data_IF_305867599920
#
_entry.id   IF_305867599920
#
_cell.length_a   1.000
_cell.length_b   1.000
_cell.length_c   1.000
_cell.angle_alpha   90.00
_cell.angle_beta   90.00
_cell.angle_gamma   90.00
#
_symmetry.space_group_name_H-M   'P 1'
#
loop_
_entity.id
_entity.type
_entity.pdbx_description
1 polymer ?
#
# COMPACT_ATOMS: atom_id res chain seq x y z
N UNK A 1 41.23 17.33 -11.63
CA UNK A 1 40.86 16.49 -10.22
C UNK A 1 40.28 17.37 -8.95
N UNK A 2 40.62 18.44 -8.57
CA UNK A 2 40.05 19.55 -7.81
C UNK A 2 38.40 19.61 -7.65
N UNK A 3 38.22 19.83 -9.17
CA UNK A 3 36.95 19.92 -9.63
C UNK A 3 36.04 18.86 -9.33
N UNK A 4 36.66 17.63 -9.31
CA UNK A 4 35.46 16.10 -9.40
C UNK A 4 35.51 16.18 -7.81
N UNK A 5 36.26 16.67 -6.58
CA UNK A 5 35.93 16.59 -5.10
C UNK A 5 34.85 17.68 -4.77
N UNK A 6 34.72 18.60 -5.45
CA UNK A 6 33.75 19.98 -5.47
C UNK A 6 32.28 19.35 -5.90
N UNK A 7 32.17 18.87 -6.58
CA UNK A 7 31.08 18.35 -7.13
C UNK A 7 30.32 17.03 -6.61
N UNK A 8 31.37 16.36 -6.26
CA UNK A 8 31.06 15.45 -5.29
C UNK A 8 30.15 15.47 -3.87
N UNK A 9 31.06 16.59 -3.18
CA UNK A 9 30.88 17.29 -1.94
C UNK A 9 29.41 17.89 -1.95
N UNK A 10 28.57 18.57 -2.96
CA UNK A 10 27.64 19.13 -3.57
C UNK A 10 27.15 18.17 -3.85
N UNK A 11 26.86 17.13 -4.52
CA UNK A 11 25.86 16.29 -4.61
C UNK A 11 25.77 15.52 -3.11
N UNK A 12 26.58 15.01 -2.46
CA UNK A 12 26.33 14.48 -1.35
C UNK A 12 25.58 15.45 -0.29
N UNK A 13 26.19 17.08 -0.06
CA UNK A 13 25.33 17.91 0.51
C UNK A 13 24.03 18.16 -0.14
N UNK A 14 23.10 17.91 -1.35
CA UNK A 14 22.25 17.99 -1.37
C UNK A 14 21.07 16.97 -1.21
N UNK A 15 22.26 15.46 -1.44
CA UNK A 15 21.43 14.46 -0.22
C UNK A 15 20.73 14.19 0.47
N UNK A 16 22.01 14.88 1.33
CA UNK A 16 21.89 15.32 2.94
C UNK A 16 20.50 16.10 3.26
N UNK A 17 20.22 16.78 2.50
CA UNK A 17 19.17 17.81 2.35
C UNK A 17 17.39 17.50 1.88
N UNK A 18 17.61 15.92 1.07
CA UNK A 18 16.29 15.14 1.14
C UNK A 18 15.83 14.61 2.30
N UNK A 19 14.86 15.54 2.88
CA UNK A 19 14.13 14.82 4.03
C UNK A 19 13.18 13.81 3.58
N UNK A 20 13.06 12.59 3.58
CA UNK A 20 11.77 11.74 2.78
C UNK A 20 10.68 12.02 3.90
N UNK A 21 9.54 12.56 2.61
CA UNK A 21 8.49 12.78 2.61
C UNK A 21 7.12 11.74 3.05
N UNK A 22 7.04 11.14 3.39
CA UNK A 22 5.64 9.86 3.93
C UNK A 22 4.55 10.83 4.09
N UNK A 23 3.61 10.70 2.69
CA UNK A 23 2.80 10.86 2.84
C UNK A 23 1.76 10.09 3.03
N UNK A 24 1.42 10.21 4.84
CA UNK A 24 0.10 10.09 5.68
C UNK A 24 -0.67 10.08 5.99
N UNK A 25 -2.10 9.73 5.30
CA UNK A 25 -3.36 10.55 6.04
C UNK A 25 -4.11 9.61 7.56
N UNK A 26 -3.44 10.11 8.27
CA UNK A 26 -4.27 10.61 9.99
C UNK A 26 -5.44 11.17 10.16
N UNK A 27 -6.22 10.00 10.19
CA UNK A 27 -7.70 10.10 10.26
C UNK A 27 -7.38 9.87 11.93
N UNK A 28 -7.87 11.16 12.82
CA UNK A 28 -8.02 10.70 14.47
C UNK A 28 -8.20 12.17 15.09
N UNK A 29 -9.35 12.54 16.34
CA UNK A 29 -9.86 11.43 16.70
C UNK A 29 -11.22 10.67 15.55
N UNK A 30 -11.49 9.38 16.37
CA UNK A 30 -12.40 8.74 16.00
C UNK A 30 -14.15 9.36 16.76
N UNK A 31 -15.00 9.49 15.84
CA UNK A 31 -15.73 10.40 15.80
C UNK A 31 -17.14 9.85 15.90
N UNK A 32 -18.26 9.73 16.83
CA UNK A 32 -19.63 8.64 16.57
C UNK A 32 -20.12 9.73 15.73
N UNK A 33 -20.86 9.56 14.86
CA UNK A 33 -22.18 10.36 13.91
C UNK A 33 -23.19 9.51 14.20
N UNK A 34 -24.72 10.77 14.51
CA UNK A 34 -25.74 10.32 14.41
C UNK A 34 -26.41 10.04 13.26
N UNK A 35 -27.71 9.14 13.35
CA UNK A 35 -28.45 9.68 12.06
C UNK A 35 -29.22 11.05 11.40
N UNK A 36 -29.06 11.67 10.26
CA UNK A 36 -28.93 12.63 9.51
C UNK A 36 -27.78 14.13 10.17
N UNK A 37 -26.79 13.72 11.16
CA UNK A 37 -25.86 14.27 11.18
C UNK A 37 -24.62 14.62 9.99
N UNK A 38 -24.31 15.58 9.87
CA UNK A 38 -22.82 15.29 8.51
C UNK A 38 -21.57 15.57 9.78
N UNK A 39 -21.33 15.34 9.06
CA UNK A 39 -19.70 15.09 9.28
C UNK A 39 -18.33 16.14 8.02
N UNK A 40 -17.34 16.88 8.42
CA UNK A 40 -16.80 17.02 7.46
C UNK A 40 -15.52 16.43 8.34
N UNK A 41 -14.63 15.37 7.08
CA UNK A 41 -13.27 15.16 6.91
C UNK A 41 -12.77 16.44 6.09
N UNK A 42 -11.61 16.52 6.89
CA UNK A 42 -10.59 17.53 6.37
C UNK A 42 -9.37 16.97 6.77
N UNK A 43 -8.27 16.97 5.52
CA UNK A 43 -7.48 15.84 5.38
C UNK A 43 -6.07 17.10 5.69
N UNK A 44 -5.06 17.36 6.55
CA UNK A 44 -3.65 18.81 6.25
C UNK A 44 -2.99 18.06 6.18
N UNK A 45 -2.58 18.12 4.49
CA UNK A 45 -1.35 17.71 4.30
C UNK A 45 0.03 18.48 4.46
N UNK A 46 0.99 17.21 5.73
CA UNK A 46 2.12 18.16 6.24
C UNK A 46 3.69 18.37 5.42
N UNK A 47 3.57 19.16 4.32
CA UNK A 47 4.59 19.50 3.60
C UNK A 47 4.90 18.87 2.05
N UNK A 48 4.95 19.93 1.06
CA UNK A 48 5.61 19.88 -0.01
C UNK A 48 5.76 18.29 -1.00
N UNK A 49 4.39 18.06 -0.99
CA UNK A 49 4.41 17.49 -2.30
C UNK A 49 3.23 18.20 -3.20
N UNK A 50 3.22 18.58 -4.41
CA UNK A 50 2.54 19.94 -5.32
C UNK A 50 1.37 19.78 -4.91
N UNK A 51 1.36 21.46 -4.46
CA UNK A 51 0.39 22.48 -3.77
C UNK A 51 -0.98 22.41 -3.60
N UNK A 52 -1.60 22.41 -2.55
CA UNK A 52 -2.92 22.52 -2.25
C UNK A 52 -4.09 23.61 -2.77
N UNK A 53 -3.03 24.51 -3.38
CA UNK A 53 -4.13 25.54 -3.28
C UNK A 53 -4.92 25.57 -5.05
N UNK A 54 -4.73 24.46 -5.41
CA UNK A 54 -5.92 23.98 -6.46
C UNK A 54 -6.47 22.44 -5.80
N UNK A 55 -7.69 22.49 -5.35
CA UNK A 55 -8.41 20.73 -5.80
C UNK A 55 -9.34 21.28 -6.52
N UNK A 56 -10.06 20.55 -7.56
CA UNK A 56 -11.48 20.48 -8.08
C UNK A 56 -12.43 19.66 -7.43
N UNK A 57 -13.23 20.02 -6.68
CA UNK A 57 -14.18 18.45 -6.26
C UNK A 57 -15.29 18.94 -7.07
N UNK A 58 -15.78 18.11 -7.41
CA UNK A 58 -16.87 17.09 -8.26
C UNK A 58 -17.37 16.01 -7.85
N UNK A 59 -18.92 16.47 -7.74
CA UNK A 59 -19.73 15.38 -7.30
C UNK A 59 -19.81 14.29 -8.87
N UNK A 60 -19.33 13.56 -8.22
CA UNK A 60 -19.65 12.11 -9.24
C UNK A 60 -21.23 11.59 -8.78
N UNK A 61 -21.85 11.26 -9.70
CA UNK A 61 -23.24 10.14 -9.07
C UNK A 61 -22.72 9.02 -8.94
N UNK A 62 -23.49 8.45 -7.85
CA UNK A 62 -23.41 7.18 -7.42
C UNK A 62 -23.44 5.98 -8.39
N UNK A 63 -21.92 5.36 -9.13
CA UNK A 63 -22.34 4.49 -9.75
C UNK A 63 -21.60 3.01 -9.40
N UNK A 64 -21.84 2.32 -8.50
CA UNK A 64 -20.90 1.40 -8.06
C UNK A 64 -20.81 0.09 -9.38
N UNK A 65 -19.98 -0.19 -9.25
CA UNK A 65 -19.61 -1.34 -10.14
C UNK A 65 -19.81 -2.65 -9.56
N UNK A 66 -20.44 -3.56 -10.83
CA UNK A 66 -21.18 -4.78 -10.28
C UNK A 66 -20.26 -5.57 -9.65
N UNK A 67 -20.86 -6.02 -8.12
CA UNK A 67 -20.05 -6.98 -7.53
C UNK A 67 -19.53 -8.61 -7.68
N UNK A 68 -19.53 -8.75 -9.22
CA UNK A 68 -18.92 -10.12 -9.92
C UNK A 68 -17.81 -10.12 -9.53
N UNK A 69 -17.27 -11.33 -8.79
CA UNK A 69 -15.87 -11.72 -8.78
C UNK A 69 -15.94 -12.75 -9.57
N UNK A 70 -14.98 -13.52 -9.91
CA UNK A 70 -14.69 -14.72 -9.81
C UNK A 70 -14.69 -15.66 -8.57
N UNK A 71 -15.21 -16.56 -8.61
CA UNK A 71 -14.46 -17.91 -7.60
C UNK A 71 -13.42 -18.69 -7.53
N UNK A 72 -12.59 -18.50 -6.47
CA UNK A 72 -11.36 -18.60 -6.80
C UNK A 72 -10.93 -20.10 -5.55
N UNK A 73 -11.42 -21.42 -6.25
CA UNK A 73 -11.42 -22.44 -5.04
C UNK A 73 -10.43 -22.83 -4.39
N UNK A 74 -10.28 -22.27 -3.47
CA UNK A 74 -9.09 -23.46 -2.13
C UNK A 74 -9.30 -23.64 -1.63
N UNK A 75 -8.41 -25.14 -1.70
CA UNK A 75 -8.75 -25.77 -0.59
C UNK A 75 -7.51 -25.35 0.92
N UNK A 76 -7.88 -25.89 1.85
CA UNK A 76 -7.09 -25.60 3.31
C UNK A 76 -5.70 -25.64 2.92
N UNK A 77 -4.86 -24.48 3.38
CA UNK A 77 -3.54 -23.93 3.23
C UNK A 77 -2.59 -24.19 2.20
N UNK A 78 -3.61 -23.86 0.58
CA UNK A 78 -3.32 -23.63 -0.17
C UNK A 78 -3.78 -22.18 -0.59
N UNK A 79 -2.49 -22.02 -2.24
CA UNK A 79 -3.19 -20.65 -2.35
C UNK A 79 -3.24 -20.74 -3.96
N UNK A 80 -3.19 -19.03 -4.42
CA UNK A 80 -3.66 -19.36 -5.95
C UNK A 80 -1.71 -19.74 -6.86
N UNK A 81 -2.25 -19.93 -8.22
CA UNK A 81 -1.10 -18.92 -9.07
C UNK A 81 -0.63 -17.43 -8.83
N UNK A 82 0.19 -17.11 -9.94
CA UNK A 82 -0.02 -15.56 -10.12
C UNK A 82 -0.91 -15.21 -10.80
N UNK A 83 -1.82 -13.92 -10.15
CA UNK A 83 -2.90 -13.10 -10.76
C UNK A 83 -2.84 -11.59 -11.20
N UNK A 84 -2.79 -11.76 -12.47
CA UNK A 84 -2.50 -9.99 -12.73
C UNK A 84 -3.33 -8.72 -12.33
N UNK A 85 -2.58 -8.00 -11.79
CA UNK A 85 -3.36 -6.77 -11.13
C UNK A 85 -4.31 -6.00 -11.87
N UNK A 86 -3.36 -6.24 -13.05
CA UNK A 86 -3.92 -5.08 -14.42
C UNK A 86 -3.34 -4.02 -14.60
N UNK A 87 -2.47 -3.37 -13.55
CA UNK A 87 -2.00 -1.89 -13.37
C UNK A 87 -0.73 -1.92 -12.31
N UNK A 88 -0.07 -1.36 -12.14
CA UNK A 88 1.41 -1.25 -11.54
C UNK A 88 0.60 -0.94 -10.07
N UNK A 89 0.60 -1.84 -9.45
CA UNK A 89 0.42 -1.59 -7.24
C UNK A 89 1.48 -1.02 -6.89
N UNK A 90 1.79 -0.13 -5.87
CA UNK A 90 2.52 0.22 -5.17
C UNK A 90 2.02 -0.14 -3.99
N UNK A 91 3.52 -0.89 -3.06
CA UNK A 91 3.31 -1.52 -1.86
C UNK A 91 4.78 -2.00 -1.16
N UNK A 92 4.58 -0.84 -0.16
CA UNK A 92 5.71 -0.68 0.56
C UNK A 92 6.87 -0.24 -0.31
N UNK A 93 6.99 0.70 -1.10
CA UNK A 93 7.57 1.41 -1.73
C UNK A 93 8.33 0.62 -2.60
N UNK A 94 7.63 -0.73 -3.30
CA UNK A 94 8.16 -1.64 -4.17
C UNK A 94 6.69 -1.79 -5.24
N UNK A 95 7.01 -1.44 -6.62
CA UNK A 95 6.03 -2.09 -7.69
C UNK A 95 5.31 -3.48 -7.55
N UNK A 96 4.03 -3.88 -7.71
CA UNK A 96 3.96 -5.11 -8.19
C UNK A 96 3.19 -5.51 -9.14
N UNK A 97 2.64 -6.36 -10.41
CA UNK A 97 1.35 -6.05 -11.02
C UNK A 97 1.11 -7.47 -11.09
N UNK A 98 2.01 -8.48 -10.26
CA UNK A 98 0.56 -9.88 -9.89
C UNK A 98 0.55 -9.64 -8.33
N UNK A 99 -0.60 -10.33 -7.89
CA UNK A 99 -0.52 -11.03 -6.26
C UNK A 99 -1.47 -12.69 -6.63
N UNK A 100 -1.31 -12.80 -4.96
CA UNK A 100 -1.85 -14.27 -4.97
C UNK A 100 -2.86 -14.06 -3.64
N UNK A 101 -3.53 -15.54 -3.76
CA UNK A 101 -4.83 -15.29 -2.93
C UNK A 101 -4.37 -16.88 -1.65
N UNK A 102 -4.57 -16.92 -0.76
CA UNK A 102 -4.36 -17.56 0.10
C UNK A 102 -6.21 -17.79 0.88
N UNK A 103 -5.88 -19.63 1.19
CA UNK A 103 -7.19 -20.01 1.78
C UNK A 103 -7.71 -19.82 3.29
N UNK A 104 -6.55 -18.98 3.95
CA UNK A 104 -6.66 -18.16 5.04
C UNK A 104 -6.87 -16.54 4.87
N UNK A 105 -7.30 -16.10 3.97
CA UNK A 105 -7.86 -14.75 3.90
C UNK A 105 -6.82 -13.32 3.76
N UNK A 106 -5.58 -14.22 2.86
CA UNK A 106 -4.67 -13.31 2.59
C UNK A 106 -4.52 -13.35 1.78
N UNK A 107 -3.76 -12.01 0.90
CA UNK A 107 -3.15 -11.76 -0.59
C UNK A 107 -1.85 -11.33 0.26
N UNK A 108 -1.26 -12.16 -1.26
CA UNK A 108 0.47 -11.50 -1.14
C UNK A 108 0.82 -10.69 -2.92
N UNK A 109 1.59 -10.30 -2.54
CA UNK A 109 2.73 -9.35 -3.82
C UNK A 109 3.85 -9.89 -4.27
N UNK A 110 4.71 -10.51 -2.92
CA UNK A 110 5.73 -12.02 -2.92
C UNK A 110 5.83 -12.46 -4.11
N UNK A 111 6.85 -13.01 -4.41
CA UNK A 111 7.13 -14.01 -5.45
C UNK A 111 6.84 -15.54 -4.90
N UNK A 112 6.28 -16.23 -5.48
CA UNK A 112 5.69 -17.61 -4.90
C UNK A 112 6.56 -18.55 -4.01
N UNK A 113 8.03 -18.10 -3.83
CA UNK A 113 8.88 -18.49 -3.39
C UNK A 113 8.93 -18.01 -1.77
N UNK A 114 7.86 -16.91 -1.54
CA UNK A 114 7.92 -16.21 -0.11
C UNK A 114 6.35 -16.85 -0.17
N UNK A 115 5.54 -17.28 -0.59
CA UNK A 115 4.40 -18.12 -0.29
C UNK A 115 4.78 -19.27 0.96
N UNK A 116 4.28 -19.28 2.15
CA UNK A 116 3.84 -20.69 2.52
C UNK A 116 3.12 -20.83 2.93
N UNK A 117 2.15 -22.32 2.88
CA UNK A 117 1.12 -22.77 3.88
C UNK A 117 1.65 -23.08 5.11
N UNK A 118 1.98 -22.23 5.93
CA UNK A 118 2.29 -22.63 7.28
C UNK A 118 1.07 -22.46 8.19
N UNK A 119 0.94 -23.32 8.92
CA UNK A 119 -0.22 -24.01 9.86
C UNK A 119 -0.64 -23.11 10.75
N UNK A 120 0.30 -21.95 11.24
CA UNK A 120 -0.04 -21.25 12.33
C UNK A 120 -0.42 -20.10 12.22
N UNK A 121 -1.21 -19.57 12.67
CA UNK A 121 -0.97 -17.48 12.78
C UNK A 121 0.26 -16.82 13.59
N UNK A 122 0.89 -16.26 12.01
CA UNK A 122 1.98 -15.50 13.05
C UNK A 122 2.11 -14.44 12.56
N UNK A 123 2.40 -13.57 13.63
CA UNK A 123 2.01 -11.84 13.18
C UNK A 123 3.03 -11.32 12.14
N UNK A 124 2.39 -10.14 11.54
CA UNK A 124 3.28 -10.09 10.49
C UNK A 124 3.48 -8.60 10.21
N UNK A 125 4.97 -7.58 10.08
CA UNK A 125 5.69 -8.36 9.31
C UNK A 125 6.40 -9.24 9.82
N UNK A 126 6.90 -10.44 9.64
CA UNK A 126 8.15 -11.48 10.48
C UNK A 126 9.24 -11.38 9.26
N UNK A 127 10.69 -11.99 9.85
CA UNK A 127 11.75 -12.15 9.26
C UNK A 127 11.78 -13.86 9.41
N UNK A 128 11.12 -15.01 9.59
CA UNK A 128 11.15 -16.20 9.44
C UNK A 128 10.73 -16.46 7.59
N UNK A 129 11.63 -17.35 6.82
CA UNK A 129 11.09 -17.71 5.77
C UNK A 129 9.94 -18.53 5.32
N UNK A 130 9.32 -18.64 6.14
CA UNK A 130 8.07 -19.99 6.49
C UNK A 130 6.93 -18.46 6.41
N UNK A 131 6.89 -17.61 6.87
CA UNK A 131 5.74 -16.56 7.45
C UNK A 131 5.92 -15.58 5.54
N UNK A 132 4.13 -15.63 5.44
CA UNK A 132 4.61 -14.86 3.87
C UNK A 132 4.81 -13.55 3.93
N UNK A 133 5.38 -13.42 2.82
CA UNK A 133 6.47 -11.75 2.81
C UNK A 133 5.05 -10.39 2.11
N UNK A 134 5.18 -9.76 1.99
CA UNK A 134 4.50 -8.51 0.91
C UNK A 134 2.97 -8.90 1.06
N UNK A 135 2.40 -8.90 2.53
CA UNK A 135 1.06 -9.61 2.23
C UNK A 135 0.00 -8.44 3.23
N UNK A 136 -1.14 -8.72 2.87
CA UNK A 136 -2.49 -8.24 3.52
C UNK A 136 -2.89 -9.16 4.06
N UNK A 137 -3.65 -9.52 5.32
CA UNK A 137 -4.30 -10.14 5.58
C UNK A 137 -5.56 -9.84 6.40
N UNK A 138 -6.85 -10.39 6.79
CA UNK A 138 -7.85 -10.20 7.46
C UNK A 138 -7.92 -10.52 8.50
#
# INVERSE_FOLDING_TARGET
MKKLYLLSYLILAIALLQKPVFAQITAFPDTTICLGQSVLLQAVVGGSGYGTDNYIFEEIPYAPEAYEGDEVPLYDDTYTGSIDIGFDFCFMGNNYDEFYIGSNGWISFGPAASLSGTYVSVPIPDTDPSVPKNCIAS
#
